data_IF_144471253397
#
_entry.id   IF_144471253397
#
_cell.length_a   1.000
_cell.length_b   1.000
_cell.length_c   1.000
_cell.angle_alpha   90.00
_cell.angle_beta   90.00
_cell.angle_gamma   90.00
#
_symmetry.space_group_name_H-M   'P 1'
#
loop_
_entity.id
_entity.type
_entity.pdbx_description
1 polymer ?
#
# COMPACT_ATOMS: atom_id res chain seq x y z
N UNK A 1 -19.30 1.35 -5.78
CA UNK A 1 -18.21 0.69 -4.49
C UNK A 1 -16.81 1.22 -4.58
N UNK A 2 -15.84 0.58 -5.35
CA UNK A 2 -14.33 0.71 -5.39
C UNK A 2 -13.91 2.19 -5.60
N UNK A 3 -14.83 3.02 -6.35
CA UNK A 3 -14.47 4.83 -6.68
C UNK A 3 -14.35 5.18 -5.22
N UNK A 4 -15.60 4.63 -4.22
CA UNK A 4 -15.99 5.24 -3.21
C UNK A 4 -15.18 4.57 -2.13
N UNK A 5 -14.32 3.52 -1.92
CA UNK A 5 -13.43 3.16 -1.06
C UNK A 5 -12.11 4.27 -1.10
N UNK A 6 -11.73 4.72 -2.19
CA UNK A 6 -10.23 5.42 -2.58
C UNK A 6 -10.80 6.77 -2.07
N UNK A 7 -12.18 7.60 -2.80
CA UNK A 7 -13.09 8.39 -2.66
C UNK A 7 -12.78 8.84 -0.88
N UNK A 8 -13.70 7.30 0.08
CA UNK A 8 -13.98 7.59 1.39
C UNK A 8 -12.11 7.62 2.26
N UNK A 9 -11.47 7.03 1.78
CA UNK A 9 -10.26 7.11 2.30
C UNK A 9 -9.54 8.43 2.20
N UNK A 10 -9.78 9.10 0.83
CA UNK A 10 -8.75 10.26 0.53
C UNK A 10 -9.91 10.91 1.31
N UNK A 11 -11.32 11.18 1.65
CA UNK A 11 -12.30 11.66 2.17
C UNK A 11 -11.97 12.32 3.63
N UNK A 12 -11.96 10.32 4.40
CA UNK A 12 -11.46 10.54 5.42
C UNK A 12 -10.32 11.45 6.07
N UNK A 13 -9.57 11.36 5.09
CA UNK A 13 -7.90 12.01 5.05
C UNK A 13 -9.02 13.17 5.44
N UNK A 14 -9.74 14.10 5.20
CA UNK A 14 -9.97 14.88 4.97
C UNK A 14 -11.30 15.97 5.51
N UNK A 15 -11.90 15.19 6.49
CA UNK A 15 -13.07 16.03 7.24
C UNK A 15 -12.72 16.09 8.73
N UNK A 16 -12.54 17.06 8.85
CA UNK A 16 -13.46 18.01 10.29
C UNK A 16 -13.79 19.13 10.40
N UNK A 17 -14.80 19.26 10.30
CA UNK A 17 -15.63 20.59 10.64
C UNK A 17 -15.67 20.81 11.51
N UNK A 18 -15.08 21.81 12.59
CA UNK A 18 -15.08 22.76 13.43
C UNK A 18 -14.42 23.61 13.94
N UNK A 19 -15.19 24.87 13.56
CA UNK A 19 -14.70 26.46 13.97
C UNK A 19 -13.76 26.77 15.56
N UNK A 20 -12.79 27.31 15.14
CA UNK A 20 -12.41 28.20 16.21
C UNK A 20 -11.15 26.84 17.16
N UNK A 21 -10.11 27.71 16.59
CA UNK A 21 -9.23 28.38 17.64
C UNK A 21 -7.84 28.75 16.73
N UNK A 22 -7.80 30.17 16.85
CA UNK A 22 -6.41 30.95 16.66
C UNK A 22 -5.38 30.65 17.73
N UNK A 23 -4.39 30.32 17.29
CA UNK A 23 -3.04 31.00 17.96
C UNK A 23 -2.18 29.77 17.78
N UNK A 24 -0.76 29.97 16.72
CA UNK A 24 0.39 29.25 16.89
C UNK A 24 0.80 28.26 15.72
N UNK A 25 0.35 28.58 14.58
CA UNK A 25 0.95 27.68 13.14
C UNK A 25 2.31 27.75 13.16
N UNK A 26 3.06 26.79 13.66
CA UNK A 26 4.42 25.91 12.99
C UNK A 26 3.84 25.80 11.46
N UNK A 27 4.24 26.26 10.35
CA UNK A 27 3.93 25.32 9.72
C UNK A 27 4.76 23.97 9.41
N UNK A 28 3.74 23.28 9.68
CA UNK A 28 4.29 21.28 9.65
C UNK A 28 3.78 21.31 8.27
N UNK A 29 4.54 20.84 7.66
CA UNK A 29 4.31 20.07 6.02
C UNK A 29 3.57 18.72 5.87
N UNK A 30 2.28 18.69 5.17
CA UNK A 30 0.72 17.92 5.20
C UNK A 30 2.12 16.44 5.05
N UNK A 31 1.62 15.68 6.39
CA UNK A 31 1.70 14.20 6.68
C UNK A 31 1.31 13.35 5.41
N UNK A 32 2.70 12.95 4.58
CA UNK A 32 2.67 11.93 3.41
C UNK A 32 1.19 10.80 3.74
N UNK A 33 0.76 10.20 2.18
CA UNK A 33 -0.63 9.11 1.82
C UNK A 33 0.50 7.90 1.89
N UNK A 34 0.23 7.08 3.18
CA UNK A 34 0.78 5.84 3.37
C UNK A 34 -0.29 4.85 3.04
N UNK A 35 0.20 4.09 2.06
CA UNK A 35 0.06 2.60 1.55
C UNK A 35 1.00 1.47 1.77
N UNK A 36 0.26 0.70 2.32
CA UNK A 36 0.83 -0.75 2.72
C UNK A 36 0.84 -2.16 1.69
N UNK A 37 1.53 -2.10 0.76
CA UNK A 37 0.73 -3.57 0.03
C UNK A 37 1.45 -5.01 0.44
N UNK A 38 0.30 -5.97 0.58
CA UNK A 38 0.31 -7.21 1.54
C UNK A 38 0.26 -8.55 0.35
N UNK A 39 1.39 -8.98 0.59
CA UNK A 39 1.18 -10.61 0.26
C UNK A 39 1.55 -11.88 1.61
N UNK A 40 1.51 -13.03 0.86
CA UNK A 40 1.95 -14.01 1.55
C UNK A 40 3.75 -13.54 2.08
N UNK A 41 4.18 -13.98 1.56
CA UNK A 41 5.80 -14.03 2.06
C UNK A 41 6.55 -12.75 2.50
N UNK A 42 6.34 -11.71 1.68
CA UNK A 42 6.67 -10.38 1.55
C UNK A 42 8.11 -10.42 0.54
N UNK A 43 8.40 -11.20 -0.22
CA UNK A 43 9.61 -11.41 -0.95
C UNK A 43 8.82 -11.45 -2.65
N UNK A 44 7.71 -11.11 -3.15
CA UNK A 44 7.29 -11.73 -4.44
C UNK A 44 6.82 -10.37 -4.72
N UNK A 45 5.42 -10.53 -4.36
CA UNK A 45 4.47 -9.87 -5.17
C UNK A 45 4.49 -8.23 -4.55
N UNK A 46 3.96 -8.38 -3.04
CA UNK A 46 4.14 -7.13 -2.83
C UNK A 46 5.24 -6.01 -2.77
N UNK A 47 6.53 -6.51 -2.58
CA UNK A 47 7.76 -5.60 -2.78
C UNK A 47 7.63 -4.84 -4.03
N UNK A 48 7.12 -5.79 -5.54
CA UNK A 48 7.48 -5.80 -6.89
C UNK A 48 6.04 -4.28 -6.06
N UNK A 49 4.66 -4.46 -6.02
CA UNK A 49 4.06 -3.36 -5.83
C UNK A 49 4.18 -2.17 -5.42
N UNK A 50 5.01 -2.06 -4.22
CA UNK A 50 5.92 -1.18 -3.21
C UNK A 50 6.98 -0.51 -3.97
N UNK A 51 7.54 -1.23 -4.45
CA UNK A 51 8.64 -0.42 -5.89
C UNK A 51 8.11 0.18 -6.76
N UNK A 52 7.53 -0.23 -7.22
CA UNK A 52 6.55 0.62 -8.66
C UNK A 52 5.86 1.58 -8.35
N UNK A 53 5.08 1.61 -6.92
CA UNK A 53 4.03 2.79 -6.63
C UNK A 53 4.69 3.56 -6.01
N UNK A 54 6.26 3.60 -5.94
CA UNK A 54 6.97 4.67 -5.35
C UNK A 54 7.70 5.48 -6.37
N UNK A 55 8.30 4.58 -7.29
CA UNK A 55 8.56 5.18 -8.36
C UNK A 55 7.70 5.90 -9.10
N UNK A 56 6.41 5.28 -9.73
CA UNK A 56 5.23 6.50 -10.28
C UNK A 56 5.55 7.80 -9.22
N UNK A 57 5.31 7.88 -8.23
CA UNK A 57 5.27 8.74 -6.87
C UNK A 57 6.42 9.78 -7.28
N UNK A 58 7.11 9.27 -7.29
CA UNK A 58 8.67 10.16 -7.84
C UNK A 58 8.81 10.69 -8.89
N UNK A 59 8.81 9.72 -9.82
CA UNK A 59 8.65 10.35 -11.61
C UNK A 59 7.34 11.42 -11.91
N UNK A 60 6.56 11.43 -11.05
CA UNK A 60 5.33 12.34 -11.12
C UNK A 60 5.62 13.72 -9.95
N UNK A 61 6.60 13.57 -9.15
CA UNK A 61 6.92 15.20 -8.31
C UNK A 61 5.88 14.49 -6.98
N UNK A 62 5.50 13.75 -6.51
CA UNK A 62 4.74 13.43 -5.78
C UNK A 62 5.73 12.70 -4.40
N UNK A 63 6.61 11.97 -4.69
CA UNK A 63 7.52 11.20 -3.67
C UNK A 63 7.72 11.84 -2.40
N UNK A 64 7.58 13.04 -1.87
CA UNK A 64 7.32 12.95 -0.28
C UNK A 64 6.41 13.20 -0.29
N UNK A 65 5.02 13.55 -1.13
CA UNK A 65 3.62 13.28 -0.52
C UNK A 65 2.92 11.85 0.00
N UNK A 66 3.65 11.11 -0.41
CA UNK A 66 3.71 9.27 -0.12
C UNK A 66 4.63 8.73 0.57
N UNK A 67 4.15 7.50 1.20
CA UNK A 67 5.09 6.61 1.73
C UNK A 67 4.78 5.20 1.03
N UNK A 68 5.33 4.45 0.31
CA UNK A 68 5.21 2.99 0.13
C UNK A 68 5.43 2.27 0.84
N UNK A 69 5.27 1.03 1.37
CA UNK A 69 5.65 0.15 1.99
C UNK A 69 4.96 -1.38 1.38
N UNK A 70 5.77 -2.37 1.64
CA UNK A 70 5.27 -3.73 1.82
C UNK A 70 5.00 -4.82 3.35
N UNK A 71 4.39 -5.57 3.41
CA UNK A 71 4.26 -6.63 4.15
C UNK A 71 3.89 -8.05 3.80
N UNK A 72 3.85 -9.01 4.52
CA UNK A 72 3.36 -10.48 4.59
C UNK A 72 2.41 -10.75 5.56
N UNK A 73 1.57 -11.79 5.07
CA UNK A 73 0.46 -11.99 6.40
C UNK A 73 1.06 -13.20 6.78
N UNK A 74 2.50 -13.43 6.91
CA UNK A 74 3.63 -14.86 7.38
C UNK A 74 4.50 -14.14 7.89
N UNK A 75 5.22 -14.86 8.51
CA UNK A 75 6.46 -14.70 9.19
C UNK A 75 7.71 -15.14 8.55
N UNK A 76 7.78 -16.69 7.48
CA UNK A 76 8.74 -16.72 7.14
C UNK A 76 10.06 -16.52 6.63
N UNK A 77 9.92 -15.48 5.77
CA UNK A 77 11.06 -14.56 4.89
C UNK A 77 11.21 -13.04 6.06
N UNK A 78 11.11 -13.37 7.44
CA UNK A 78 11.61 -11.72 7.94
C UNK A 78 12.89 -11.72 7.77
N UNK A 79 12.93 -10.04 7.88
CA UNK A 79 14.04 -9.76 6.92
C UNK A 79 15.04 -9.85 6.04
N UNK A 80 14.32 -11.20 4.78
CA UNK A 80 15.37 -11.41 3.94
C UNK A 80 14.67 -10.23 2.94
N UNK A 81 15.95 -10.39 1.98
CA UNK A 81 15.38 -9.59 0.68
C UNK A 81 14.38 -9.97 -0.29
N UNK A 82 13.97 -9.09 -0.84
CA UNK A 82 12.91 -9.65 -2.04
C UNK A 82 13.60 -11.12 -2.37
N UNK A 83 12.81 -12.19 -2.99
CA UNK A 83 13.06 -13.14 -4.13
C UNK A 83 14.26 -12.90 -5.41
N UNK A 84 15.08 -13.33 -5.75
CA UNK A 84 15.64 -12.67 -6.45
C UNK A 84 15.32 -12.52 -7.98
N UNK A 85 14.60 -13.40 -8.37
CA UNK A 85 14.00 -13.77 -9.97
C UNK A 85 12.84 -12.20 -9.37
N UNK A 86 12.26 -11.67 -8.31
CA UNK A 86 11.44 -10.25 -8.19
C UNK A 86 12.85 -9.57 -8.28
N UNK A 87 13.68 -9.31 -7.96
CA UNK A 87 14.43 -8.93 -8.16
C UNK A 87 15.73 -8.35 -9.71
N UNK A 88 15.25 -9.19 -10.29
CA UNK A 88 15.63 -9.54 -11.47
C UNK A 88 14.82 -8.74 -12.85
N UNK A 89 13.33 -9.03 -12.37
CA UNK A 89 12.38 -8.99 -12.59
C UNK A 89 12.07 -7.34 -12.94
N UNK A 90 12.17 -6.32 -11.73
CA UNK A 90 12.38 -5.41 -11.41
C UNK A 90 13.27 -4.86 -12.26
N UNK A 91 14.60 -5.13 -12.22
CA UNK A 91 15.72 -4.69 -12.86
C UNK A 91 15.71 -4.59 -14.21
N UNK A 92 15.07 -5.51 -14.83
CA UNK A 92 15.15 -5.74 -16.07
C UNK A 92 13.97 -4.74 -16.99
N UNK A 93 12.80 -4.05 -15.85
CA UNK A 93 12.03 -2.58 -15.99
C UNK A 93 12.43 -1.72 -15.71
N UNK A 94 13.77 -1.38 -15.25
CA UNK A 94 14.35 -0.35 -14.24
C UNK A 94 14.02 -0.10 -13.37
N UNK A 95 13.86 -0.32 -12.10
CA UNK A 95 13.54 -0.22 -10.65
C UNK A 95 14.41 -0.81 -10.20
N UNK A 96 15.02 -0.63 -9.08
CA UNK A 96 15.53 -0.69 -7.79
C UNK A 96 14.79 -1.36 -6.35
N UNK A 97 14.72 -2.16 -6.38
CA UNK A 97 14.28 -3.37 -5.22
C UNK A 97 14.92 -3.91 -4.37
N UNK A 98 16.21 -3.20 -4.38
CA UNK A 98 17.28 -4.01 -3.47
C UNK A 98 17.96 -3.72 -2.02
N UNK A 99 17.35 -2.65 -1.77
CA UNK A 99 16.94 -2.15 -0.08
C UNK A 99 15.53 -2.98 0.39
N UNK A 100 14.72 -3.79 -0.60
CA UNK A 100 13.54 -4.29 0.47
C UNK A 100 14.03 -5.28 1.56
N UNK A 101 13.21 -5.21 2.26
CA UNK A 101 13.46 -6.19 3.59
C UNK A 101 12.01 -6.73 4.17
N UNK A 102 11.77 -7.79 3.84
CA UNK A 102 10.61 -8.45 4.00
C UNK A 102 9.93 -8.51 5.45
N UNK A 103 8.78 -8.11 6.12
CA UNK A 103 8.17 -7.73 7.28
C UNK A 103 6.68 -8.47 7.32
N UNK A 104 6.47 -8.73 8.13
CA UNK A 104 5.06 -9.11 8.87
C UNK A 104 4.56 -8.22 8.80
N UNK A 105 2.58 -7.86 8.49
CA UNK A 105 1.46 -7.23 8.55
C UNK A 105 1.62 -7.90 10.32
N UNK A 106 1.00 -6.11 10.71
CA UNK A 106 0.57 -6.19 12.19
C UNK A 106 -0.59 -5.73 12.07
N UNK A 107 -1.35 -5.85 13.49
CA UNK A 107 -2.30 -5.31 13.75
C UNK A 107 -1.74 -3.59 14.04
N UNK A 108 -0.88 -2.98 14.56
CA UNK A 108 -0.54 -1.78 14.22
C UNK A 108 -0.43 -1.00 12.76
N UNK A 109 -0.03 -2.15 12.27
CA UNK A 109 0.03 -1.54 10.74
C UNK A 109 -1.38 -0.90 9.89
N UNK A 110 -2.59 -1.58 10.21
CA UNK A 110 -3.53 -0.84 10.50
C UNK A 110 -3.69 0.75 11.08
N UNK A 111 -3.17 1.32 11.80
CA UNK A 111 -2.93 2.52 12.27
C UNK A 111 -1.71 3.34 11.52
N UNK A 112 -1.18 2.63 11.05
CA UNK A 112 0.47 3.10 10.37
C UNK A 112 0.10 3.66 8.87
N UNK A 113 -1.15 2.98 8.51
CA UNK A 113 -1.25 3.42 6.81
C UNK A 113 -2.46 3.71 6.86
N UNK A 114 -2.73 4.73 5.63
CA UNK A 114 -4.03 5.29 5.37
C UNK A 114 -4.80 4.42 4.08
N UNK A 115 -3.73 3.59 3.44
CA UNK A 115 -4.74 2.11 2.72
C UNK A 115 -3.83 1.02 2.94
N UNK A 116 -4.50 -0.30 2.96
CA UNK A 116 -4.20 -1.44 2.82
C UNK A 116 -4.58 -2.23 1.71
N UNK A 117 -3.78 -2.50 0.90
CA UNK A 117 -4.17 -3.28 -0.52
C UNK A 117 -2.93 -4.87 -0.64
N UNK A 118 -4.88 -5.39 -1.09
CA UNK A 118 -4.03 -6.80 -0.66
C UNK A 118 -3.87 -7.45 -1.99
N UNK A 119 -2.53 -8.46 -2.51
CA UNK A 119 -2.48 -8.60 -3.47
C UNK A 119 -3.38 -9.58 -4.27
N UNK A 120 -4.30 -10.67 -3.08
CA UNK A 120 -5.12 -11.68 -3.72
C UNK A 120 -6.31 -11.56 -2.97
N UNK A 121 -7.25 -12.19 -2.74
CA UNK A 121 -8.92 -12.62 -2.26
C UNK A 121 -8.58 -13.08 -1.00
N UNK A 122 -7.32 -13.61 -0.96
CA UNK A 122 -6.90 -15.05 0.24
C UNK A 122 -6.15 -13.66 1.34
N UNK A 123 -5.50 -12.94 0.91
CA UNK A 123 -4.81 -12.02 1.89
C UNK A 123 -6.00 -11.13 2.14
N UNK A 124 -7.02 -10.56 1.36
CA UNK A 124 -7.94 -9.23 1.44
C UNK A 124 -8.72 -10.14 2.83
N UNK A 125 -9.07 -11.47 2.48
CA UNK A 125 -10.12 -12.38 3.49
C UNK A 125 -9.42 -12.12 5.20
N UNK A 126 -7.46 -12.36 5.00
CA UNK A 126 -6.99 -12.33 6.33
C UNK A 126 -6.85 -11.14 6.92
N UNK A 127 -6.37 -10.13 5.70
CA UNK A 127 -7.03 -8.39 6.69
C UNK A 127 -7.93 -8.31 7.12
N UNK A 128 -8.96 -8.27 6.43
CA UNK A 128 -10.10 -8.50 6.73
C UNK A 128 -10.62 -9.15 8.57
N UNK A 129 -9.99 -10.59 8.09
CA UNK A 129 -10.29 -10.99 9.83
C UNK A 129 -9.87 -9.99 11.21
N UNK A 130 -8.23 -9.50 10.33
CA UNK A 130 -7.86 -8.60 11.59
C UNK A 130 -7.70 -7.79 12.05
N UNK A 131 -8.98 -7.21 10.93
CA UNK A 131 -9.47 -5.39 11.06
C UNK A 131 -10.20 -5.80 12.26
N UNK A 132 -9.86 -5.02 13.66
CA UNK A 132 -10.86 -4.41 14.73
C UNK A 132 -12.09 -3.89 14.64
N UNK A 133 -11.67 -3.22 13.75
CA UNK A 133 -13.03 -2.02 13.57
C UNK A 133 -13.60 -1.80 11.87
N UNK A 134 -14.84 -1.10 11.34
CA UNK A 134 -15.26 -0.57 10.21
C UNK A 134 -13.96 0.09 9.43
N UNK A 135 -13.53 0.98 10.28
CA UNK A 135 -12.66 1.90 9.94
C UNK A 135 -11.62 1.19 9.19
N UNK A 136 -10.80 0.51 9.49
CA UNK A 136 -9.38 -0.42 9.66
C UNK A 136 -9.68 -1.60 8.32
N UNK A 137 -11.69 -2.37 8.47
CA UNK A 137 -11.68 -2.80 7.39
C UNK A 137 -11.96 -1.98 6.03
N UNK A 138 -12.66 -1.00 6.13
CA UNK A 138 -12.69 -0.03 5.64
C UNK A 138 -11.04 0.51 4.16
N UNK A 139 -10.28 0.49 5.09
CA UNK A 139 -9.07 0.68 4.58
C UNK A 139 -8.38 -0.50 4.03
N UNK A 140 -8.99 -1.77 3.38
CA UNK A 140 -8.25 -2.97 2.84
C UNK A 140 -9.12 -2.93 1.27
N UNK A 141 -8.51 -3.25 0.56
CA UNK A 141 -8.61 -3.34 -1.23
C UNK A 141 -7.94 -4.63 -1.69
N UNK A 142 -8.09 -4.55 -2.90
CA UNK A 142 -7.54 -5.55 -3.99
C UNK A 142 -6.49 -4.43 -4.64
N UNK A 143 -5.28 -4.94 -5.50
CA UNK A 143 -4.88 -4.59 -6.23
C UNK A 143 -5.42 -4.21 -7.47
N UNK A 144 -5.91 -5.24 -8.17
CA UNK A 144 -6.30 -5.96 -9.08
C UNK A 144 -7.68 -4.98 -9.37
N UNK A 145 -8.30 -4.93 -8.30
CA UNK A 145 -9.51 -3.59 -8.63
C UNK A 145 -8.96 -2.50 -9.26
N UNK A 146 -8.05 -2.26 -9.41
CA UNK A 146 -7.97 -0.89 -10.16
C UNK A 146 -7.14 -0.98 -11.93
N UNK A 147 -7.51 -2.63 -11.91
CA UNK A 147 -7.34 -2.63 -13.37
C UNK A 147 -8.90 -2.73 -14.12
N UNK A 148 -9.43 -2.39 -14.93
CA UNK A 148 -10.51 -2.16 -15.75
C UNK A 148 -10.57 -3.43 -16.50
N UNK A 149 -9.57 -3.72 -16.97
CA UNK A 149 -9.26 -4.90 -17.77
C UNK A 149 -9.06 -6.60 -17.08
N UNK A 150 -8.63 -6.10 -15.91
CA UNK A 150 -8.13 -7.83 -15.75
C UNK A 150 -9.20 -8.54 -15.31
N UNK A 151 -8.98 -10.23 -15.83
CA UNK A 151 -9.72 -10.92 -15.85
C UNK A 151 -10.33 -11.59 -14.13
N UNK A 152 -9.32 -11.44 -13.54
CA UNK A 152 -9.70 -11.58 -11.52
C UNK A 152 -9.14 -10.60 -11.08
N UNK A 153 -9.11 -10.76 -10.29
CA UNK A 153 -9.03 -10.10 -8.71
C UNK A 153 -7.89 -10.63 -8.00
N UNK A 154 -6.86 -11.91 -8.65
CA UNK A 154 -6.13 -12.06 -7.84
C UNK A 154 -4.72 -11.82 -8.85
N UNK A 155 -3.67 -11.15 -8.07
CA UNK A 155 -2.21 -11.80 -8.56
C UNK A 155 -1.56 -12.96 -8.22
N UNK A 156 -1.77 -13.69 -9.70
CA UNK A 156 -1.17 -15.05 -9.05
C UNK A 156 0.63 -15.29 -8.27
N UNK A 157 0.28 -16.08 -7.25
CA UNK A 157 1.73 -16.32 -6.50
C UNK A 157 2.79 -16.86 -7.49
N UNK A 158 4.16 -16.01 -7.76
CA UNK A 158 4.97 -16.62 -8.83
C UNK A 158 6.10 -17.64 -8.00
N UNK A 159 5.90 -17.82 -6.71
CA UNK A 159 6.99 -18.43 -5.53
C UNK A 159 7.58 -19.26 -6.50
N UNK A 160 6.29 -20.67 -6.75
CA UNK A 160 6.91 -21.95 -7.49
C UNK A 160 7.02 -22.24 -8.44
N UNK A 161 7.32 -20.80 -9.77
CA UNK A 161 6.89 -20.61 -10.80
C UNK A 161 8.84 -20.19 -11.33
N UNK A 162 8.64 -20.37 -13.00
CA UNK A 162 9.78 -19.64 -13.77
C UNK A 162 9.85 -18.15 -13.83
N UNK A 163 10.95 -17.81 -14.17
CA UNK A 163 11.10 -16.15 -14.44
C UNK A 163 9.95 -15.75 -14.96
N UNK A 164 9.55 -16.03 -15.97
CA UNK A 164 8.76 -15.80 -17.02
C UNK A 164 7.35 -15.18 -15.95
N UNK A 165 6.68 -15.99 -15.45
CA UNK A 165 5.74 -15.61 -14.20
C UNK A 165 5.70 -14.29 -13.68
N UNK A 166 7.09 -14.20 -13.21
CA UNK A 166 7.32 -13.06 -12.27
C UNK A 166 7.46 -11.72 -13.44
N UNK A 167 7.84 -11.86 -14.18
CA UNK A 167 7.35 -10.80 -15.46
C UNK A 167 6.12 -10.65 -15.97
N UNK A 168 5.59 -11.42 -15.71
CA UNK A 168 4.12 -11.53 -16.67
C UNK A 168 3.33 -11.07 -14.85
N UNK A 169 3.40 -11.33 -13.58
CA UNK A 169 2.66 -10.83 -12.49
C UNK A 169 3.09 -9.50 -12.23
N UNK A 170 5.03 -8.97 -12.66
CA UNK A 170 4.75 -7.50 -12.50
C UNK A 170 4.22 -6.60 -13.63
N UNK A 171 4.03 -7.05 -14.48
CA UNK A 171 2.79 -6.26 -15.77
C UNK A 171 1.68 -6.18 -14.93
N UNK A 172 1.17 -7.05 -14.58
CA UNK A 172 -0.02 -6.99 -13.76
C UNK A 172 -0.23 -5.99 -12.48
N UNK A 173 0.82 -6.24 -12.18
CA UNK A 173 1.28 -5.06 -11.03
C UNK A 173 1.57 -3.56 -11.77
N UNK A 174 2.00 -3.64 -12.47
CA UNK A 174 2.16 -2.17 -13.14
C UNK A 174 1.13 -1.55 -13.70
N UNK A 175 0.17 -2.16 -14.07
CA UNK A 175 -1.03 -1.55 -14.71
C UNK A 175 -1.83 -1.04 -13.56
N UNK A 176 -2.05 -2.22 -12.38
CA UNK A 176 -3.13 -1.98 -11.07
C UNK A 176 -2.56 -0.83 -10.84
N UNK A 177 -1.09 -0.60 -10.31
CA UNK A 177 -0.80 0.40 -9.69
C UNK A 177 -0.84 1.63 -10.48
N UNK A 178 -0.60 1.64 -11.96
CA UNK A 178 -1.00 2.66 -12.38
C UNK A 178 -2.34 3.34 -12.23
N UNK A 179 -3.33 2.26 -12.09
CA UNK A 179 -4.81 2.38 -11.85
C UNK A 179 -5.33 3.23 -10.57
N UNK A 180 -4.58 2.48 -9.61
CA UNK A 180 -4.49 3.07 -8.00
C UNK A 180 -3.73 4.37 -8.08
N UNK A 181 -2.40 4.85 -8.77
CA UNK A 181 -1.86 5.96 -8.48
C UNK A 181 -2.71 6.86 -9.64
N UNK A 182 -3.25 7.47 -10.42
CA UNK A 182 -4.61 7.69 -10.96
C UNK A 182 -5.71 8.38 -10.00
N UNK A 183 -6.23 7.39 -9.55
CA UNK A 183 -7.08 7.67 -8.27
C UNK A 183 -7.09 8.15 -7.30
N UNK A 184 -5.46 7.99 -6.45
CA UNK A 184 -5.20 8.98 -5.99
C UNK A 184 -4.66 9.99 -5.63
N UNK A 185 -4.48 10.45 -7.21
CA UNK A 185 -3.15 11.36 -7.57
C UNK A 185 -4.00 13.14 -6.98
N UNK A 186 -5.37 13.14 -7.40
CA UNK A 186 -6.07 14.59 -7.20
C UNK A 186 -5.92 14.79 -5.68
N UNK A 187 -6.21 13.96 -4.86
CA UNK A 187 -6.02 13.95 -3.33
C UNK A 187 -4.87 14.23 -2.80
N UNK A 188 -3.52 13.68 -3.39
CA UNK A 188 -2.25 14.10 -2.87
C UNK A 188 -1.85 14.70 -3.38
N UNK A 189 -1.94 15.81 -4.50
CA UNK A 189 -1.82 16.92 -4.44
C UNK A 189 -2.70 18.16 -3.93
N UNK A 190 -3.65 17.56 -3.41
CA UNK A 190 -4.11 18.47 -2.22
C UNK A 190 -3.31 18.79 -0.77
N UNK A 191 -3.10 19.82 0.10
CA UNK A 191 -2.64 19.71 0.91
C UNK A 191 -3.73 18.84 2.65
N UNK A 192 -2.81 18.17 2.64
CA UNK A 192 -3.39 17.03 3.96
C UNK A 192 -3.52 17.54 5.45
N UNK A 193 -4.52 16.98 6.10
CA UNK A 193 -4.57 17.59 7.29
C UNK A 193 -3.85 16.80 8.38
N UNK A 194 -2.69 16.72 9.14
CA UNK A 194 -1.51 15.92 9.58
C UNK A 194 -2.19 15.08 10.58
N UNK A 195 -1.90 13.68 10.80
CA UNK A 195 -2.69 12.74 11.15
C UNK A 195 -2.92 12.47 12.66
N UNK A 196 -4.29 12.50 13.22
CA UNK A 196 -3.97 12.45 14.65
C UNK A 196 -3.24 11.17 14.76
N UNK A 197 -1.92 11.60 16.19
CA UNK A 197 -1.29 10.55 16.79
C UNK A 197 -2.56 9.66 17.30
N UNK A 198 -2.00 8.13 16.85
CA UNK A 198 -3.14 7.38 16.97
C UNK A 198 -2.91 7.01 18.94
N UNK A 199 -3.64 6.58 19.62
CA UNK A 199 -3.10 6.56 20.88
C UNK A 199 -2.24 4.73 20.76
N UNK A 200 -1.49 5.25 21.75
CA UNK A 200 -0.43 4.13 21.29
C UNK A 200 -1.67 2.86 22.44
N UNK A 201 -2.09 1.80 22.36
CA UNK A 201 -2.37 0.66 22.98
C UNK A 201 -1.81 0.11 23.83
N UNK A 202 -1.64 0.93 25.43
CA UNK A 202 -0.85 0.30 25.63
C UNK A 202 -0.79 -1.11 26.00
N UNK A 203 0.08 -1.69 25.96
CA UNK A 203 0.59 -2.79 26.42
C UNK A 203 -0.47 -3.27 27.57
N UNK A 204 -0.72 -4.11 27.62
CA UNK A 204 -1.08 -4.89 28.90
C UNK A 204 -0.27 -6.13 29.82
N UNK A 205 -0.18 -6.61 31.03
CA UNK A 205 1.19 -6.81 31.42
C UNK A 205 2.15 -8.24 31.15
#
# INVERSE_FOLDING_TARGET
MQKETVAAVAQHAGVARSVLDRQNRTVTSPDPFRVIFVCTGNICRSPMAEVVFRDLAERQGLGSRIISRSAGTGDWHLGERADHRTLDSLARRGYDGSQHRAKQFTFGSFAENDLVVALDRTHERILREWAGNEDEEGKVTLLLAFDPDAASQDVPDPYYAGAEMFDSVLGMIETATRGLFRQLEPALRQPRTPRRPGARSGGLP
#
